data_IF_906273881780
#
_entry.id   IF_906273881780
#
_cell.length_a   1.000
_cell.length_b   1.000
_cell.length_c   1.000
_cell.angle_alpha   90.00
_cell.angle_beta   90.00
_cell.angle_gamma   90.00
#
_symmetry.space_group_name_H-M   'P 1'
#
loop_
_entity.id
_entity.type
_entity.pdbx_description
1 polymer ?
#
# COMPACT_ATOMS: atom_id res chain seq x y z
N UNK A 1 -24.38 -19.32 47.54
CA UNK A 1 -24.26 -19.57 45.79
C UNK A 1 -23.04 -20.69 45.26
N UNK A 2 -22.94 -21.50 44.92
CA UNK A 2 -21.77 -22.03 44.45
C UNK A 2 -21.31 -21.29 43.71
N UNK A 3 -19.92 -21.31 43.48
CA UNK A 3 -19.24 -20.50 42.63
C UNK A 3 -19.69 -20.76 40.81
N UNK A 4 -19.56 -22.10 40.66
CA UNK A 4 -19.64 -22.64 39.47
C UNK A 4 -21.10 -21.97 38.92
N UNK A 5 -22.12 -22.03 40.00
CA UNK A 5 -23.67 -21.18 38.89
C UNK A 5 -23.44 -19.73 38.86
N UNK A 6 -22.04 -19.08 39.47
CA UNK A 6 -21.99 -17.70 38.97
C UNK A 6 -20.92 -17.27 38.23
N UNK A 7 -20.03 -18.64 37.67
CA UNK A 7 -18.86 -18.29 36.72
C UNK A 7 -19.75 -18.67 35.42
N UNK A 8 -20.28 -19.21 35.59
CA UNK A 8 -20.93 -20.14 34.37
C UNK A 8 -21.78 -19.59 33.23
N UNK A 9 -22.26 -18.32 33.62
CA UNK A 9 -23.21 -17.43 32.75
C UNK A 9 -21.98 -16.56 31.93
N UNK A 10 -20.81 -16.45 32.49
CA UNK A 10 -19.70 -15.49 32.02
C UNK A 10 -18.97 -16.22 31.25
N UNK A 11 -18.58 -17.81 31.28
CA UNK A 11 -18.15 -18.51 30.32
C UNK A 11 -18.77 -18.58 29.17
N UNK A 12 -20.45 -18.64 29.48
CA UNK A 12 -21.34 -19.00 28.08
C UNK A 12 -20.75 -17.75 27.72
N UNK A 13 -20.76 -16.62 27.65
CA UNK A 13 -20.46 -15.08 27.20
C UNK A 13 -19.29 -15.38 26.57
N UNK A 14 -18.77 -15.45 26.94
CA UNK A 14 -16.85 -15.43 26.69
C UNK A 14 -17.05 -16.52 25.51
N UNK A 15 -17.55 -17.65 25.09
CA UNK A 15 -17.95 -18.65 24.15
C UNK A 15 -18.53 -18.19 22.98
N UNK A 16 -19.49 -17.52 23.18
CA UNK A 16 -19.92 -16.65 21.99
C UNK A 16 -19.40 -15.54 21.11
N UNK A 17 -19.07 -14.39 22.46
CA UNK A 17 -17.97 -13.33 21.76
C UNK A 17 -17.11 -14.62 20.90
N UNK A 18 -15.94 -15.30 21.31
CA UNK A 18 -15.45 -16.33 20.37
C UNK A 18 -15.80 -16.31 18.98
N UNK A 19 -16.90 -17.54 19.26
CA UNK A 19 -17.63 -17.74 18.23
C UNK A 19 -17.65 -16.35 17.29
N UNK A 20 -18.36 -15.30 17.86
CA UNK A 20 -18.66 -14.52 16.50
C UNK A 20 -17.41 -13.83 15.97
N UNK A 21 -16.35 -13.90 17.07
CA UNK A 21 -14.67 -12.81 16.55
C UNK A 21 -14.45 -13.51 15.72
N UNK A 22 -14.11 -15.20 16.06
CA UNK A 22 -13.56 -16.36 15.04
C UNK A 22 -14.61 -16.39 13.56
N UNK A 23 -16.14 -16.14 13.59
CA UNK A 23 -16.44 -15.91 12.46
C UNK A 23 -16.74 -14.75 11.68
N UNK A 24 -16.41 -13.30 12.42
CA UNK A 24 -15.78 -12.05 11.54
C UNK A 24 -14.65 -12.42 10.96
N UNK A 25 -13.74 -12.80 11.79
CA UNK A 25 -12.41 -12.88 10.95
C UNK A 25 -12.08 -14.17 9.95
N UNK A 26 -12.58 -14.95 9.79
CA UNK A 26 -12.94 -15.90 8.49
C UNK A 26 -13.79 -15.08 7.42
N UNK A 27 -15.32 -14.68 7.60
CA UNK A 27 -15.09 -13.83 6.96
C UNK A 27 -14.89 -12.53 6.25
N UNK A 28 -14.03 -11.42 7.06
CA UNK A 28 -13.22 -10.55 6.44
C UNK A 28 -12.54 -11.16 5.64
N UNK A 29 -11.45 -12.44 5.71
CA UNK A 29 -10.82 -12.67 4.84
C UNK A 29 -11.09 -13.41 3.29
N UNK A 30 -12.11 -13.42 3.92
CA UNK A 30 -12.77 -14.17 2.42
C UNK A 30 -13.54 -12.65 1.10
N UNK A 31 -13.16 -11.32 2.14
CA UNK A 31 -14.04 -10.15 2.03
C UNK A 31 -12.45 -9.52 1.22
N UNK A 32 -11.41 -9.84 1.45
CA UNK A 32 -10.25 -9.21 0.84
C UNK A 32 -10.04 -9.62 -0.16
N UNK A 33 -11.01 -9.81 -1.20
CA UNK A 33 -10.81 -10.61 -2.43
C UNK A 33 -11.55 -8.95 -3.38
N UNK A 34 -11.36 -8.08 -2.92
CA UNK A 34 -11.03 -7.03 -4.23
C UNK A 34 -10.01 -5.52 -3.96
N UNK A 35 -9.03 -6.29 -3.17
CA UNK A 35 -7.78 -5.01 -3.31
C UNK A 35 -7.72 -5.52 -4.98
N UNK A 36 -7.42 -4.35 -5.72
CA UNK A 36 -7.07 -4.41 -6.84
C UNK A 36 -5.66 -5.12 -7.37
N UNK A 37 -5.36 -6.30 -7.98
CA UNK A 37 -3.56 -6.85 -8.08
C UNK A 37 -2.86 -5.97 -8.48
N UNK A 38 -3.25 -4.53 -9.46
CA UNK A 38 -2.13 -4.02 -9.19
C UNK A 38 -2.34 -2.60 -8.70
N UNK A 39 -2.64 -2.78 -7.37
CA UNK A 39 -2.22 -1.85 -5.97
C UNK A 39 -1.08 -2.32 -5.60
N UNK A 40 -0.39 -3.45 -5.47
CA UNK A 40 1.37 -3.84 -5.62
C UNK A 40 2.26 -3.57 -5.80
N UNK A 41 1.76 -3.01 -7.49
CA UNK A 41 2.45 -2.49 -8.06
C UNK A 41 2.72 -1.30 -8.64
N UNK A 42 1.65 -0.18 -7.47
CA UNK A 42 1.95 1.02 -7.04
C UNK A 42 2.62 1.21 -5.52
N UNK A 43 3.49 0.25 -5.39
CA UNK A 43 3.74 0.21 -3.54
C UNK A 43 5.35 -0.36 -3.75
N UNK A 44 5.57 -0.79 -5.27
CA UNK A 44 6.80 -1.53 -5.13
C UNK A 44 7.93 -0.60 -5.17
N UNK A 45 8.90 -0.29 -4.64
CA UNK A 45 9.79 0.81 -4.65
C UNK A 45 9.94 0.89 -5.73
N UNK A 46 10.74 1.88 -6.30
CA UNK A 46 11.22 2.69 -7.51
C UNK A 46 12.36 1.52 -7.32
N UNK A 47 12.36 0.35 -8.39
CA UNK A 47 13.95 0.12 -8.22
C UNK A 47 15.24 0.63 -7.92
N UNK A 48 16.07 0.20 -7.24
CA UNK A 48 16.88 0.04 -6.51
C UNK A 48 18.20 1.15 -7.35
N UNK A 49 18.04 0.69 -8.56
CA UNK A 49 18.41 1.86 -9.51
C UNK A 49 17.79 1.74 -10.50
N UNK A 50 18.07 2.99 -11.75
CA UNK A 50 17.76 3.61 -12.58
C UNK A 50 17.83 3.33 -14.04
N UNK A 51 16.89 3.29 -14.85
CA UNK A 51 17.56 2.33 -15.77
C UNK A 51 17.74 3.37 -16.97
N UNK A 52 18.91 3.57 -17.06
CA UNK A 52 19.93 4.66 -17.84
C UNK A 52 19.65 4.64 -19.72
N UNK A 53 18.69 3.59 -20.10
CA UNK A 53 18.38 3.44 -21.66
C UNK A 53 17.18 4.41 -21.53
N UNK A 54 15.73 4.24 -20.39
CA UNK A 54 14.96 5.12 -19.98
C UNK A 54 15.22 6.37 -19.98
N UNK A 55 16.36 6.81 -19.04
CA UNK A 55 16.64 8.17 -18.73
C UNK A 55 17.50 8.33 -20.09
N UNK A 56 18.11 8.18 -20.75
CA UNK A 56 18.69 8.77 -22.32
C UNK A 56 17.52 9.03 -23.14
N UNK A 57 16.77 7.83 -23.47
CA UNK A 57 15.21 8.15 -24.14
C UNK A 57 14.27 9.68 -23.89
N UNK A 58 14.05 9.44 -22.39
CA UNK A 58 13.45 10.61 -21.79
C UNK A 58 14.31 12.15 -22.15
N UNK A 59 15.63 11.88 -21.81
CA UNK A 59 16.56 13.14 -22.04
C UNK A 59 16.51 13.90 -24.00
N UNK A 60 16.75 12.70 -24.63
CA UNK A 60 16.37 13.30 -26.06
C UNK A 60 14.81 13.94 -26.49
N UNK A 61 14.21 13.18 -25.73
CA UNK A 61 12.63 13.85 -26.11
C UNK A 61 12.56 14.95 -25.61
N UNK A 62 12.72 15.46 -24.38
CA UNK A 62 12.49 16.63 -23.67
C UNK A 62 13.66 17.50 -24.53
N UNK A 63 14.50 17.09 -24.89
CA UNK A 63 15.66 17.92 -25.82
C UNK A 63 15.10 18.67 -27.05
N UNK A 64 14.41 17.16 -27.73
CA UNK A 64 13.90 17.96 -28.60
C UNK A 64 11.95 18.44 -28.49
N UNK A 65 11.23 18.60 -27.80
CA UNK A 65 10.11 18.84 -26.96
C UNK A 65 9.94 20.28 -26.38
N UNK A 66 11.16 20.64 -25.89
CA UNK A 66 11.33 22.14 -25.32
C UNK A 66 11.72 23.11 -25.98
N UNK A 67 11.86 24.29 -26.05
CA UNK A 67 12.68 25.18 -26.61
C UNK A 67 13.65 25.30 -26.17
N UNK A 68 14.28 25.05 -24.77
CA UNK A 68 15.32 25.03 -24.31
C UNK A 68 16.05 23.47 -23.78
N UNK A 69 17.26 23.39 -23.52
CA UNK A 69 17.97 22.12 -22.87
C UNK A 69 17.56 22.29 -21.69
N UNK A 70 17.49 20.69 -20.92
CA UNK A 70 17.48 20.79 -19.78
C UNK A 70 18.05 21.61 -19.17
N UNK A 71 20.00 21.28 -19.44
CA UNK A 71 21.10 21.86 -18.76
C UNK A 71 20.70 23.58 -18.97
N UNK A 72 19.88 24.15 -20.01
CA UNK A 72 19.85 25.59 -19.87
C UNK A 72 18.73 25.85 -18.80
N UNK A 73 17.51 24.77 -18.86
CA UNK A 73 16.65 25.41 -17.57
C UNK A 73 17.02 25.35 -16.57
N UNK A 74 18.22 24.10 -15.95
CA UNK A 74 18.84 24.13 -14.58
C UNK A 74 19.58 25.61 -14.22
N UNK A 75 20.23 25.77 -15.39
CA UNK A 75 21.24 26.85 -15.42
C UNK A 75 20.19 28.42 -14.97
N UNK A 76 19.02 28.84 -15.68
CA UNK A 76 18.58 29.65 -15.19
C UNK A 76 17.41 30.01 -13.99
N UNK A 77 17.52 28.39 -13.36
CA UNK A 77 17.33 28.40 -11.67
C UNK A 77 18.50 28.81 -10.80
N UNK A 78 19.29 29.04 -11.23
CA UNK A 78 21.14 28.97 -10.37
C UNK A 78 21.00 30.38 -10.28
N UNK A 79 19.89 30.97 -9.76
CA UNK A 79 20.13 32.45 -9.35
C UNK A 79 21.38 32.42 -8.23
N UNK A 80 21.80 32.99 -7.81
CA UNK A 80 23.13 33.70 -7.00
C UNK A 80 22.14 34.43 -6.62
#
# INVERSE_FOLDING_TARGET
MSLIKKILPILIILLVMTIVWVGFAVYSQTLELDINPDAANFIKPISSSFDTEVLGDITIKTEESFPVSPQEFLRLNQVD
#
